data_IF_392746688201
#
_entry.id   IF_392746688201
#
_cell.length_a   1.000
_cell.length_b   1.000
_cell.length_c   1.000
_cell.angle_alpha   90.00
_cell.angle_beta   90.00
_cell.angle_gamma   90.00
#
_symmetry.space_group_name_H-M   'P 1'
#
loop_
_entity.id
_entity.type
_entity.pdbx_description
1 polymer ?
#
# COMPACT_ATOMS: atom_id res chain seq x y z
N UNK A 1 -14.92 16.52 5.13
CA UNK A 1 -14.50 15.24 5.13
C UNK A 1 -15.08 13.79 4.43
N UNK A 2 -14.56 13.35 3.51
CA UNK A 2 -15.68 12.08 2.60
C UNK A 2 -15.33 11.15 4.12
N UNK A 3 -16.26 10.41 3.93
CA UNK A 3 -15.97 9.27 4.99
C UNK A 3 -16.29 7.77 4.25
N UNK A 4 -16.63 7.43 3.09
CA UNK A 4 -16.18 6.43 2.56
C UNK A 4 -15.77 6.60 0.77
N UNK A 5 -14.74 5.38 0.86
CA UNK A 5 -14.24 5.88 -1.17
C UNK A 5 -14.58 4.25 -1.54
N UNK A 6 -15.13 3.74 -2.73
CA UNK A 6 -15.99 3.04 -3.36
C UNK A 6 -14.84 2.98 -4.63
N UNK A 7 -14.48 1.96 -5.33
CA UNK A 7 -14.19 1.70 -6.69
C UNK A 7 -15.15 2.83 -7.76
N UNK A 8 -16.33 2.83 -7.44
CA UNK A 8 -17.16 3.75 -8.52
C UNK A 8 -16.28 5.35 -8.01
N UNK A 9 -16.37 6.12 -7.45
CA UNK A 9 -15.24 7.18 -7.25
C UNK A 9 -13.95 7.30 -8.02
N UNK A 10 -13.19 6.47 -7.59
CA UNK A 10 -12.34 6.15 -8.33
C UNK A 10 -12.20 5.93 -9.76
N UNK A 11 -12.98 4.97 -10.15
CA UNK A 11 -13.36 5.12 -11.74
C UNK A 11 -14.03 6.64 -12.39
N UNK A 12 -14.35 7.23 -11.73
CA UNK A 12 -15.78 8.43 -12.02
C UNK A 12 -14.30 9.63 -12.27
N UNK A 13 -13.47 9.39 -11.01
CA UNK A 13 -12.11 10.44 -11.32
C UNK A 13 -11.17 10.02 -12.15
N UNK A 14 -10.31 9.05 -11.93
CA UNK A 14 -9.37 8.51 -12.97
C UNK A 14 -9.53 8.06 -14.11
N UNK A 15 -10.51 7.24 -14.45
CA UNK A 15 -11.09 6.74 -15.27
C UNK A 15 -11.67 7.60 -16.76
N UNK A 16 -10.72 8.83 -16.82
CA UNK A 16 -10.89 9.72 -17.73
C UNK A 16 -10.19 10.06 -19.03
N UNK A 17 -9.28 8.82 -19.27
CA UNK A 17 -7.87 9.28 -20.29
C UNK A 17 -8.15 7.81 -20.95
N UNK A 18 -7.94 7.94 -22.28
CA UNK A 18 -8.05 6.81 -22.62
C UNK A 18 -6.65 5.98 -22.66
N UNK A 19 -6.11 5.90 -22.02
CA UNK A 19 -4.83 5.27 -21.68
C UNK A 19 -5.21 4.50 -20.10
N UNK A 20 -5.89 5.20 -19.44
CA UNK A 20 -6.51 5.01 -18.34
C UNK A 20 -7.90 4.17 -18.38
N UNK A 21 -8.89 4.05 -19.33
CA UNK A 21 -9.32 3.24 -20.11
C UNK A 21 -9.14 2.17 -20.38
N UNK A 22 -7.73 1.83 -21.38
CA UNK A 22 -7.12 0.86 -21.76
C UNK A 22 -6.78 -0.23 -20.77
N UNK A 23 -6.09 0.39 -19.30
CA UNK A 23 -5.87 -0.46 -18.43
C UNK A 23 -6.65 -0.46 -17.85
N UNK A 24 -7.35 -0.07 -17.31
CA UNK A 24 -8.75 -0.20 -16.46
C UNK A 24 -9.54 -1.86 -17.44
N UNK A 25 -9.79 -1.74 -18.21
CA UNK A 25 -10.39 -2.44 -19.42
C UNK A 25 -9.23 -3.64 -19.65
N UNK A 26 -8.27 -3.69 -19.52
CA UNK A 26 -7.33 -4.75 -19.77
C UNK A 26 -6.90 -5.47 -18.46
N UNK A 27 -6.88 -4.75 -17.38
CA UNK A 27 -7.03 -5.60 -15.94
C UNK A 27 -8.34 -5.65 -15.42
N UNK A 28 -9.66 -5.54 -15.90
CA UNK A 28 -10.80 -6.03 -15.77
C UNK A 28 -10.84 -7.73 -16.19
N UNK A 29 -10.78 -7.54 -18.01
CA UNK A 29 -10.78 -8.74 -18.73
C UNK A 29 -9.51 -9.48 -18.23
N UNK A 30 -8.23 -9.44 -17.52
CA UNK A 30 -7.25 -10.45 -17.19
C UNK A 30 -7.88 -11.66 -16.88
N UNK A 31 -7.69 -12.92 -17.31
CA UNK A 31 -8.35 -14.30 -17.20
C UNK A 31 -7.94 -15.06 -16.11
N UNK A 32 -6.54 -14.62 -15.58
CA UNK A 32 -5.93 -14.94 -14.56
C UNK A 32 -6.72 -14.07 -12.96
N UNK A 33 -7.12 -12.69 -12.82
CA UNK A 33 -7.99 -11.55 -12.18
C UNK A 33 -9.47 -11.80 -11.88
N UNK A 34 -9.85 -11.85 -13.28
CA UNK A 34 -11.45 -11.47 -13.49
C UNK A 34 -12.47 -11.79 -12.33
N UNK A 35 -11.92 -13.42 -11.93
CA UNK A 35 -12.89 -13.85 -11.41
C UNK A 35 -12.69 -14.15 -10.14
N UNK A 36 -11.13 -13.46 -9.47
CA UNK A 36 -10.94 -13.23 -7.98
C UNK A 36 -10.47 -11.86 -7.42
N UNK A 37 -9.46 -11.46 -8.21
CA UNK A 37 -8.47 -9.70 -7.95
C UNK A 37 -9.88 -8.80 -7.78
N UNK A 38 -10.43 -8.88 -8.99
CA UNK A 38 -11.07 -7.58 -10.19
C UNK A 38 -12.33 -7.39 -9.12
N UNK A 39 -13.48 -8.92 -8.70
CA UNK A 39 -14.02 -8.49 -7.75
C UNK A 39 -14.17 -7.81 -6.80
N UNK A 40 -13.56 -8.78 -5.93
CA UNK A 40 -12.60 -8.19 -4.74
C UNK A 40 -11.97 -7.15 -4.67
N UNK A 41 -11.89 -5.90 -5.30
CA UNK A 41 -10.74 -4.76 -5.68
C UNK A 41 -12.21 -3.87 -5.72
N UNK A 42 -13.12 -4.10 -6.87
CA UNK A 42 -14.15 -3.79 -7.01
C UNK A 42 -15.25 -3.22 -5.73
N UNK A 43 -15.09 -4.41 -4.92
CA UNK A 43 -16.43 -4.28 -3.93
C UNK A 43 -15.74 -3.60 -2.42
N UNK A 44 -14.32 -3.43 -2.93
CA UNK A 44 -13.63 -2.82 -1.80
C UNK A 44 -14.62 -1.05 -1.23
N UNK A 45 -14.17 -1.14 0.13
CA UNK A 45 -15.49 0.44 0.66
C UNK A 45 -13.95 0.61 1.63
N UNK A 46 -13.44 1.60 1.30
CA UNK A 46 -12.42 2.64 2.03
C UNK A 46 -12.86 3.03 3.45
N UNK A 47 -13.43 2.76 4.87
CA UNK A 47 -14.05 3.31 5.72
C UNK A 47 -13.26 3.95 6.61
N UNK A 48 -12.83 2.80 7.27
CA UNK A 48 -11.89 2.62 8.56
C UNK A 48 -10.50 3.48 8.25
N UNK A 49 -9.81 3.08 7.08
CA UNK A 49 -8.36 4.21 7.01
C UNK A 49 -8.70 5.60 7.24
N UNK A 50 -9.97 5.99 7.16
CA UNK A 50 -10.42 7.89 7.22
C UNK A 50 -10.74 7.93 8.55
N UNK A 51 -10.87 6.91 9.62
CA UNK A 51 -11.14 6.54 10.81
C UNK A 51 -9.62 6.74 11.62
N UNK A 52 -8.61 6.21 11.44
CA UNK A 52 -7.69 6.19 11.30
C UNK A 52 -7.23 7.52 12.38
N UNK A 53 -6.43 7.27 13.55
CA UNK A 53 -5.58 8.69 13.71
C UNK A 53 -4.16 8.35 14.08
N UNK A 54 -3.28 9.68 14.09
CA UNK A 54 -1.95 9.62 14.46
C UNK A 54 -1.93 8.80 15.62
N UNK A 55 -2.20 8.85 16.33
CA UNK A 55 -1.91 8.04 17.88
C UNK A 55 -2.10 6.72 17.86
N UNK A 56 -3.55 5.96 17.57
CA UNK A 56 -3.16 4.60 16.97
C UNK A 56 -2.12 4.29 16.42
N UNK A 57 -1.83 4.79 15.48
CA UNK A 57 -0.55 4.47 14.77
C UNK A 57 0.49 4.15 15.47
N UNK A 58 1.09 5.29 16.31
CA UNK A 58 1.71 5.81 17.16
C UNK A 58 1.66 4.65 18.75
N UNK A 59 0.21 4.23 19.02
CA UNK A 59 0.34 2.73 19.97
C UNK A 59 1.05 1.94 19.30
N UNK A 60 0.92 1.28 17.96
CA UNK A 60 0.91 0.38 17.67
C UNK A 60 2.49 0.25 17.32
N UNK A 61 2.84 0.98 16.78
CA UNK A 61 4.83 1.20 16.89
C UNK A 61 5.27 1.09 18.24
N UNK A 62 4.83 1.63 19.18
CA UNK A 62 5.48 1.61 20.35
C UNK A 62 5.08 0.68 21.27
N UNK A 63 3.57 -0.86 20.81
CA UNK A 63 3.85 -1.82 21.29
C UNK A 63 4.33 -2.86 20.25
N UNK A 64 5.37 -2.52 19.23
CA UNK A 64 6.21 -3.46 18.72
C UNK A 64 7.22 -4.33 19.60
N UNK A 65 7.03 -5.48 19.97
CA UNK A 65 7.66 -6.37 20.07
C UNK A 65 9.23 -6.86 19.64
N UNK A 66 10.50 -6.09 20.58
CA UNK A 66 11.42 -6.42 19.46
C UNK A 66 11.83 -7.35 19.12
N UNK A 67 11.32 -8.66 19.69
CA UNK A 67 11.43 -9.94 19.12
C UNK A 67 10.47 -10.72 18.39
N UNK A 68 9.06 -9.92 18.28
CA UNK A 68 8.04 -10.35 17.95
C UNK A 68 7.39 -9.47 16.80
N UNK A 69 8.48 -8.29 16.26
CA UNK A 69 7.97 -7.29 14.98
C UNK A 69 7.63 -8.40 14.14
N UNK A 70 7.53 -7.77 12.82
CA UNK A 70 7.18 -8.19 11.47
C UNK A 70 7.93 -9.25 10.53
N UNK A 71 9.48 -8.11 11.07
CA UNK A 71 10.68 -9.29 10.07
C UNK A 71 11.28 -10.45 11.33
N UNK A 72 10.58 -9.86 12.64
CA UNK A 72 11.30 -11.14 13.49
C UNK A 72 12.82 -11.03 13.89
N UNK A 73 13.51 -12.26 13.93
CA UNK A 73 14.94 -11.90 13.92
C UNK A 73 15.69 -12.02 12.56
N UNK A 74 14.54 -12.38 11.45
CA UNK A 74 15.18 -11.99 9.86
C UNK A 74 16.17 -11.00 9.57
N UNK A 75 17.63 -10.83 9.06
CA UNK A 75 18.01 -9.99 8.29
C UNK A 75 18.20 -9.96 7.07
N UNK A 76 18.32 -8.63 6.38
CA UNK A 76 18.33 -9.08 4.94
C UNK A 76 18.52 -9.71 4.22
N UNK A 77 20.50 -9.92 4.31
CA UNK A 77 20.19 -10.87 3.37
C UNK A 77 20.05 -12.46 3.78
N UNK A 78 19.07 -12.54 4.89
CA UNK A 78 18.44 -14.30 5.07
C UNK A 78 17.00 -13.81 4.10
N UNK A 79 16.95 -12.83 4.04
CA UNK A 79 15.26 -12.64 3.00
C UNK A 79 15.25 -12.28 1.86
N UNK A 80 16.93 -11.60 1.48
CA UNK A 80 16.54 -11.44 0.10
C UNK A 80 17.77 -12.35 -0.53
N UNK A 81 18.10 -13.55 -0.17
CA UNK A 81 18.84 -14.36 -0.83
C UNK A 81 18.08 -15.18 -1.93
N UNK A 82 16.58 -15.69 -0.91
CA UNK A 82 15.66 -16.47 -1.80
C UNK A 82 14.88 -15.93 -2.79
N UNK A 83 15.63 -15.92 -4.34
CA UNK A 83 15.18 -14.89 -4.98
C UNK A 83 13.61 -15.57 -6.16
N UNK A 84 13.44 -16.55 -5.46
CA UNK A 84 11.82 -17.27 -5.50
C UNK A 84 11.11 -17.01 -5.05
N UNK A 85 11.10 -15.90 -4.11
CA UNK A 85 10.34 -15.68 -3.06
C UNK A 85 10.51 -14.29 -3.22
N UNK A 86 11.35 -13.96 -3.33
CA UNK A 86 11.76 -12.09 -3.71
C UNK A 86 10.97 -11.62 -5.27
N UNK A 87 10.85 -12.30 -6.27
CA UNK A 87 10.70 -11.81 -7.36
C UNK A 87 8.90 -12.62 -7.35
N UNK A 88 8.36 -12.96 -6.16
CA UNK A 88 7.08 -13.69 -5.94
C UNK A 88 6.07 -12.97 -6.32
N UNK A 89 5.12 -12.80 -7.30
CA UNK A 89 3.84 -11.86 -8.00
C UNK A 89 2.56 -12.65 -7.26
N UNK A 90 2.26 -12.31 -6.26
CA UNK A 90 1.03 -13.12 -6.08
C UNK A 90 -0.06 -12.44 -6.75
N UNK A 91 -1.31 -13.40 -7.07
CA UNK A 91 -2.79 -12.86 -7.72
C UNK A 91 -3.17 -11.55 -6.96
N UNK A 92 -3.24 -11.46 -5.86
CA UNK A 92 -3.93 -10.42 -4.97
C UNK A 92 -2.40 -9.46 -4.04
N UNK A 93 -2.04 -8.30 -4.66
CA UNK A 93 -1.11 -7.51 -4.10
C UNK A 93 -1.32 -7.47 -2.42
N UNK A 94 0.45 -7.32 -1.66
CA UNK A 94 -0.25 -7.21 -0.52
C UNK A 94 -1.06 -6.12 0.28
N UNK A 95 -1.07 -4.79 -0.40
CA UNK A 95 -1.63 -3.74 -0.14
C UNK A 95 -3.11 -4.44 -0.08
N UNK A 96 -4.06 -5.16 -1.12
CA UNK A 96 -4.74 -5.42 -1.15
C UNK A 96 -5.41 -6.03 -0.02
N UNK A 97 -4.60 -7.11 0.56
CA UNK A 97 -4.77 -7.87 1.78
C UNK A 97 -4.84 -7.51 3.14
N UNK A 98 -3.73 -6.11 3.33
CA UNK A 98 -3.53 -4.98 4.30
C UNK A 98 -4.59 -4.17 4.02
N UNK A 99 -4.85 -3.65 3.48
CA UNK A 99 -6.14 -3.02 3.56
C UNK A 99 -7.86 -3.98 3.98
N UNK A 100 -8.09 -4.83 2.94
CA UNK A 100 -8.83 -5.85 3.55
C UNK A 100 -9.03 -5.99 4.65
N UNK A 101 -7.87 -6.16 5.59
CA UNK A 101 -7.50 -6.46 7.17
C UNK A 101 -7.95 -5.41 7.69
N UNK A 102 -7.68 -4.07 7.40
CA UNK A 102 -7.90 -2.89 8.09
C UNK A 102 -9.19 -2.93 8.62
N UNK A 103 -9.93 -2.80 6.68
CA UNK A 103 -11.65 -3.01 7.23
C UNK A 103 -12.23 -3.48 7.55
N UNK A 104 -12.23 -4.76 8.13
CA UNK A 104 -12.29 -6.06 8.61
C UNK A 104 -11.88 -6.09 9.29
N UNK A 105 -11.27 -5.58 10.17
CA UNK A 105 -10.82 -5.13 12.32
C UNK A 105 -11.54 -4.26 12.46
N UNK A 106 -11.80 -3.24 11.91
CA UNK A 106 -12.75 -1.82 12.03
C UNK A 106 -11.30 -0.71 12.97
N UNK A 107 -9.92 -0.80 12.83
CA UNK A 107 -8.48 -0.29 13.71
C UNK A 107 -7.35 -0.79 13.04
N UNK A 108 -6.62 -0.07 12.96
CA UNK A 108 -5.41 -0.13 12.77
C UNK A 108 -4.96 -1.65 13.76
N UNK A 109 -4.11 -2.44 13.21
CA UNK A 109 -3.56 -3.88 13.78
C UNK A 109 -2.15 -4.12 13.67
N UNK A 110 -1.95 -4.95 14.67
CA UNK A 110 -0.79 -5.52 15.19
C UNK A 110 -0.54 -6.14 14.23
N UNK A 111 1.23 -6.85 14.19
CA UNK A 111 1.44 -8.04 12.93
C UNK A 111 1.09 -9.20 13.66
N UNK A 112 0.82 -9.32 14.91
CA UNK A 112 0.31 -10.32 15.53
C UNK A 112 -0.92 -10.19 15.05
N UNK A 113 -1.69 -9.78 15.32
CA UNK A 113 -3.42 -9.40 15.04
C UNK A 113 -3.37 -9.87 13.00
N UNK A 114 -2.77 -9.53 12.60
CA UNK A 114 -2.11 -9.55 10.85
C UNK A 114 -2.30 -11.51 10.60
N UNK A 115 -1.35 -11.31 11.46
CA UNK A 115 -0.84 -13.06 11.07
C UNK A 115 -1.73 -14.13 11.59
N UNK A 116 -2.68 -13.83 12.70
CA UNK A 116 -3.97 -14.62 13.06
C UNK A 116 -4.62 -14.57 12.08
N UNK A 117 -5.75 -13.41 11.62
CA UNK A 117 -6.32 -12.65 10.80
C UNK A 117 -6.24 -13.67 9.36
N UNK A 118 -5.18 -13.33 9.30
CA UNK A 118 -4.99 -14.36 7.79
C UNK A 118 -4.84 -16.26 8.15
N UNK A 119 -4.80 -16.27 9.04
CA UNK A 119 -5.07 -17.93 9.55
C UNK A 119 -6.56 -18.30 9.49
N UNK A 120 -7.15 -17.64 10.23
CA UNK A 120 -8.29 -17.61 10.43
C UNK A 120 -9.84 -17.28 9.72
N UNK A 121 -9.37 -15.95 9.59
CA UNK A 121 -10.23 -15.37 8.23
C UNK A 121 -10.09 -16.34 7.03
N UNK A 122 -11.30 -16.75 6.04
CA UNK A 122 -11.55 -17.76 4.87
C UNK A 122 -10.80 -16.56 3.79
N UNK A 123 -11.02 -15.57 3.98
CA UNK A 123 -11.12 -14.68 2.86
C UNK A 123 -9.45 -14.04 2.96
N UNK A 124 -9.18 -13.91 3.92
CA UNK A 124 -7.87 -13.27 3.77
C UNK A 124 -6.67 -14.62 4.02
N UNK A 125 -6.99 -16.05 4.24
CA UNK A 125 -6.36 -16.85 4.34
C UNK A 125 -6.48 -17.60 2.68
N UNK A 126 -7.29 -17.55 1.46
CA UNK A 126 -7.04 -17.56 0.13
C UNK A 126 -6.13 -16.45 -0.40
N UNK A 127 -6.31 -15.12 -0.09
CA UNK A 127 -5.84 -13.67 -0.84
C UNK A 127 -3.97 -14.26 -0.47
N UNK A 128 -3.65 -14.61 0.74
CA UNK A 128 -2.29 -14.02 1.25
C UNK A 128 -1.77 -15.68 1.67
N UNK A 129 -2.52 -16.25 3.23
CA UNK A 129 -1.59 -17.52 3.76
C UNK A 129 -1.40 -18.89 2.98
N UNK A 130 -2.68 -19.20 2.34
CA UNK A 130 -2.22 -20.88 1.82
C UNK A 130 -1.30 -20.41 0.33
N UNK A 131 -1.68 -19.44 -0.42
CA UNK A 131 -0.53 -19.09 -1.67
C UNK A 131 0.93 -18.40 -1.31
N UNK A 132 1.12 -17.83 0.18
CA UNK A 132 2.44 -18.08 0.61
C UNK A 132 2.83 -19.76 1.51
N UNK A 133 2.15 -19.82 1.98
CA UNK A 133 2.55 -21.30 2.22
C UNK A 133 2.94 -22.32 1.33
N UNK A 134 1.85 -22.27 -0.16
CA UNK A 134 2.22 -23.12 -0.98
C UNK A 134 3.53 -22.74 -1.58
N UNK A 135 3.93 -21.19 -1.85
CA UNK A 135 4.93 -20.89 -2.84
C UNK A 135 6.27 -21.01 -1.29
N UNK A 136 6.22 -21.45 -0.01
CA UNK A 136 7.47 -22.14 0.60
C UNK A 136 7.24 -23.17 0.25
N UNK A 137 6.46 -24.30 0.05
CA UNK A 137 6.57 -25.33 -0.13
C UNK A 137 7.34 -25.83 -1.74
N UNK A 138 6.82 -24.85 -2.37
CA UNK A 138 7.20 -25.53 -3.90
C UNK A 138 8.94 -25.01 -3.98
N UNK A 139 9.63 -23.56 -3.05
CA UNK A 139 10.56 -23.14 -2.72
C UNK A 139 11.59 -23.86 -2.28
N UNK A 140 11.09 -24.97 -1.33
CA UNK A 140 11.55 -25.97 -0.76
C UNK A 140 12.01 -27.26 -1.60
N UNK A 141 10.83 -27.80 -2.19
CA UNK A 141 10.60 -29.04 -2.76
C UNK A 141 11.87 -29.02 -4.08
N UNK A 142 12.16 -27.81 -4.80
CA UNK A 142 13.43 -27.56 -5.72
C UNK A 142 14.96 -27.72 -5.28
N UNK A 143 14.51 -27.87 -4.14
CA UNK A 143 15.95 -28.76 -3.49
C UNK A 143 16.99 -27.45 -3.07
N UNK A 144 17.04 -26.24 -3.25
CA UNK A 144 18.01 -25.36 -3.42
C UNK A 144 17.85 -24.84 -2.00
N UNK A 145 16.65 -24.72 -1.39
CA UNK A 145 16.45 -23.92 0.22
C UNK A 145 15.51 -24.82 1.13
N UNK A 146 16.35 -24.69 2.19
CA UNK A 146 15.18 -25.54 2.92
C UNK A 146 13.75 -24.61 3.31
N UNK A 147 13.09 -25.23 3.81
CA UNK A 147 11.26 -24.98 4.25
C UNK A 147 12.00 -23.38 5.21
N UNK A 148 12.55 -23.59 6.07
CA UNK A 148 12.96 -22.83 7.10
C UNK A 148 13.56 -21.29 6.28
N UNK A 149 14.55 -21.95 5.41
CA UNK A 149 14.49 -20.71 4.42
C UNK A 149 13.70 -19.56 3.48
N UNK A 150 12.98 -20.67 2.97
CA UNK A 150 11.94 -20.17 2.18
C UNK A 150 10.55 -19.56 3.90
N UNK A 151 10.53 -19.81 4.27
CA UNK A 151 10.07 -19.26 5.54
C UNK A 151 10.34 -18.03 6.09
N UNK A 152 11.72 -18.01 6.35
CA UNK A 152 12.02 -16.96 6.92
C UNK A 152 12.01 -15.49 5.71
N UNK A 153 12.43 -15.94 4.22
CA UNK A 153 12.51 -14.65 3.22
C UNK A 153 11.05 -14.69 2.91
N UNK A 154 9.82 -14.91 2.73
CA UNK A 154 8.21 -15.01 3.32
C UNK A 154 8.21 -14.23 4.43
N UNK A 155 8.90 -14.66 5.37
CA UNK A 155 8.32 -13.49 6.45
C UNK A 155 9.14 -11.87 6.24
N UNK A 156 10.14 -12.17 5.81
CA UNK A 156 10.87 -10.66 5.25
C UNK A 156 9.77 -10.11 4.57
N UNK A 157 9.65 -10.42 3.58
CA UNK A 157 9.14 -9.95 2.29
C UNK A 157 7.38 -9.16 2.51
N UNK A 158 7.02 -10.04 3.23
CA UNK A 158 5.53 -9.30 3.90
C UNK A 158 5.99 -8.16 5.15
N UNK A 159 6.98 -8.62 5.90
CA UNK A 159 7.04 -7.72 6.23
C UNK A 159 7.54 -6.63 6.17
N UNK A 160 8.11 -6.75 5.42
CA UNK A 160 8.77 -5.09 4.73
C UNK A 160 7.59 -4.42 4.59
N UNK A 161 6.68 -5.04 3.26
CA UNK A 161 5.41 -4.46 3.31
C UNK A 161 4.30 -4.15 4.19
N UNK A 162 4.03 -4.45 5.52
CA UNK A 162 3.22 -4.50 6.29
C UNK A 162 3.98 -3.09 6.87
N UNK A 163 5.20 -3.06 6.96
CA UNK A 163 5.91 -1.71 7.59
C UNK A 163 5.49 -0.44 6.59
N UNK A 164 5.62 -0.99 5.87
CA UNK A 164 5.32 0.58 3.95
C UNK A 164 3.82 0.36 4.33
N UNK A 165 2.82 -0.74 4.87
CA UNK A 165 1.35 0.07 4.33
C UNK A 165 1.24 0.74 6.10
N UNK A 166 1.93 0.46 7.15
CA UNK A 166 1.63 1.11 8.50
C UNK A 166 2.19 2.64 8.20
N UNK A 167 3.31 3.05 7.57
CA UNK A 167 3.72 4.56 6.81
C UNK A 167 2.85 5.00 6.00
N UNK A 168 2.37 3.84 5.27
CA UNK A 168 1.19 5.10 4.26
C UNK A 168 -0.12 5.61 4.75
N UNK A 169 -0.94 4.93 5.91
CA UNK A 169 -1.84 4.62 6.24
C UNK A 169 -1.01 5.98 7.47
N UNK A 170 0.01 5.81 8.10
CA UNK A 170 0.24 6.77 8.73
C UNK A 170 0.46 9.10 8.02
N UNK A 171 1.16 8.71 6.85
CA UNK A 171 1.04 9.61 5.97
C UNK A 171 -0.44 10.48 5.96
N UNK A 172 -1.09 9.42 5.42
CA UNK A 172 -2.83 9.63 5.11
C UNK A 172 -3.61 10.38 6.10
N UNK A 173 -3.49 9.57 7.86
CA UNK A 173 -3.65 9.62 8.74
C UNK A 173 -3.08 11.42 9.01
N UNK A 174 -2.03 11.44 9.24
CA UNK A 174 -1.16 13.13 9.67
C UNK A 174 -2.27 13.90 8.32
N UNK A 175 -2.13 13.51 7.23
CA UNK A 175 -3.22 14.67 6.16
C UNK A 175 -4.57 15.12 6.46
N UNK A 176 -5.23 13.79 7.16
CA UNK A 176 -6.08 14.53 7.28
C UNK A 176 -6.41 15.19 8.76
N UNK A 177 -5.75 14.34 9.53
CA UNK A 177 -5.55 15.56 10.90
C UNK A 177 -4.98 16.69 10.38
N UNK A 178 -4.50 17.19 9.91
CA UNK A 178 -4.08 18.45 9.46
C UNK A 178 -5.18 19.21 8.58
N UNK A 179 -6.39 18.32 8.61
CA UNK A 179 -7.62 19.14 7.64
C UNK A 179 -7.24 19.19 6.08
N UNK A 180 -6.37 18.30 5.54
CA UNK A 180 -7.06 17.73 4.21
C UNK A 180 -7.40 16.65 3.99
N UNK A 181 -8.28 16.90 3.05
CA UNK A 181 -9.66 15.72 2.36
C UNK A 181 -9.01 14.64 1.12
N UNK A 182 -8.12 14.04 2.00
CA UNK A 182 -7.30 13.04 1.35
C UNK A 182 -8.18 11.91 1.44
N UNK A 183 -8.19 10.90 0.53
CA UNK A 183 -8.64 9.95 -0.39
C UNK A 183 -7.96 9.00 -0.46
N UNK A 184 -8.32 7.90 -0.21
CA UNK A 184 -7.95 6.55 -0.86
C UNK A 184 -8.38 5.45 -1.00
N UNK A 185 -7.70 4.58 -2.17
CA UNK A 185 -8.45 3.35 -2.56
C UNK A 185 -7.49 2.56 -3.34
N UNK A 186 -7.45 1.19 -3.18
CA UNK A 186 -6.78 0.21 -3.58
C UNK A 186 -6.68 -0.01 -5.89
N UNK A 187 -7.67 0.44 -5.52
CA UNK A 187 -8.13 0.51 -7.16
C UNK A 187 -7.16 1.59 -7.85
N UNK A 188 -6.88 2.42 -6.94
CA UNK A 188 -6.37 3.87 -7.57
C UNK A 188 -4.54 3.30 -7.71
N UNK A 189 -4.46 2.83 -6.73
CA UNK A 189 -2.52 2.51 -6.69
C UNK A 189 -2.77 1.59 -7.90
N UNK A 190 -3.36 0.46 -8.37
CA UNK A 190 -2.90 -1.00 -8.75
C UNK A 190 -3.11 -0.06 -10.31
N UNK A 191 -4.23 0.71 -10.53
CA UNK A 191 -4.51 0.87 -11.80
C UNK A 191 -3.88 2.11 -12.41
N UNK A 192 -3.93 3.44 -11.70
CA UNK A 192 -3.53 4.65 -11.95
C UNK A 192 -1.87 5.05 -11.81
N UNK A 193 -1.58 4.26 -10.49
CA UNK A 193 -0.04 4.60 -9.34
C UNK A 193 -0.96 5.71 -8.79
N UNK A 194 -1.99 6.45 -8.29
CA UNK A 194 -2.23 7.20 -7.15
C UNK A 194 -2.17 6.62 -6.29
N UNK A 195 -1.46 6.54 -5.06
CA UNK A 195 -1.22 6.17 -3.64
C UNK A 195 -2.81 7.07 -2.88
N UNK A 196 -2.29 8.29 -3.23
CA UNK A 196 -4.04 8.67 -2.31
C UNK A 196 -3.99 10.16 -2.94
N UNK A 197 -5.28 10.63 -2.98
CA UNK A 197 -5.63 12.14 -3.58
C UNK A 197 -6.27 12.93 -2.88
N UNK A 198 -6.56 14.39 -3.42
CA UNK A 198 -7.27 15.64 -2.70
C UNK A 198 -7.85 15.68 -4.09
N UNK A 199 -9.10 16.18 -4.16
CA UNK A 199 -9.71 16.62 -5.28
C UNK A 199 -9.06 15.96 -6.88
N UNK A 200 -8.55 16.99 -7.47
CA UNK A 200 -7.66 16.40 -8.76
C UNK A 200 -6.19 16.76 -8.68
N UNK A 201 -5.98 16.52 -7.34
CA UNK A 201 -4.65 16.49 -6.91
C UNK A 201 -3.89 15.18 -6.18
N UNK A 202 -3.02 14.47 -7.19
CA UNK A 202 -3.15 13.22 -7.44
C UNK A 202 -1.86 12.83 -6.78
N UNK A 203 -1.48 11.84 -5.52
CA UNK A 203 -0.69 12.02 -4.86
C UNK A 203 0.61 11.25 -4.87
N UNK A 204 1.75 10.92 -4.77
CA UNK A 204 2.82 9.32 -5.26
C UNK A 204 3.10 9.41 -3.96
N UNK A 205 3.53 8.53 -3.29
CA UNK A 205 4.19 8.12 -1.55
C UNK A 205 5.21 7.21 -1.99
N UNK A 206 6.63 7.77 -1.97
CA UNK A 206 7.68 6.84 -1.99
C UNK A 206 8.83 7.71 -1.37
N UNK A 207 9.70 6.25 -0.71
CA UNK A 207 10.70 5.93 0.04
C UNK A 207 12.03 6.65 -0.70
N UNK A 208 12.38 7.61 -0.14
CA UNK A 208 13.58 8.44 -0.49
C UNK A 208 14.71 7.13 -0.93
N UNK A 209 15.29 6.84 -1.85
CA UNK A 209 16.31 5.75 -1.51
C UNK A 209 17.36 6.39 -2.97
N UNK A 210 18.59 6.46 -3.08
CA UNK A 210 19.67 6.32 -3.84
C UNK A 210 19.62 5.43 -4.90
N UNK A 211 18.99 4.60 -5.03
CA UNK A 211 18.74 3.25 -5.88
C UNK A 211 17.17 3.60 -6.84
N UNK A 212 16.18 3.85 -6.50
CA UNK A 212 14.88 4.05 -6.80
C UNK A 212 14.17 5.23 -6.95
N UNK A 213 14.62 6.70 -6.49
CA UNK A 213 14.30 7.64 -6.94
C UNK A 213 15.36 8.87 -6.41
N UNK A 214 15.70 9.23 -7.30
CA UNK A 214 16.28 10.73 -7.00
C UNK A 214 16.31 11.83 -8.20
N UNK A 215 15.02 12.70 -7.60
CA UNK A 215 14.84 13.68 -8.57
C UNK A 215 14.49 13.17 -10.80
N UNK A 216 13.22 12.84 -10.00
CA UNK A 216 12.04 11.72 -11.01
C UNK A 216 12.61 10.91 -11.55
N UNK A 217 13.89 9.96 -11.78
CA UNK A 217 13.93 8.79 -12.53
C UNK A 217 13.97 7.69 -11.75
N UNK A 218 12.91 6.92 -12.13
CA UNK A 218 12.67 5.83 -11.18
C UNK A 218 11.70 4.90 -12.12
N UNK A 219 11.80 3.58 -11.90
CA UNK A 219 11.07 2.27 -12.57
C UNK A 219 9.39 1.69 -12.80
N UNK A 220 8.79 2.67 -12.02
CA UNK A 220 7.24 2.81 -11.96
C UNK A 220 7.30 3.92 -12.91
N UNK A 221 6.44 3.64 -14.00
CA UNK A 221 5.24 4.56 -14.51
C UNK A 221 4.56 5.53 -13.68
N UNK A 222 4.72 6.76 -14.21
CA UNK A 222 4.44 7.90 -12.98
C UNK A 222 2.78 8.02 -13.03
N UNK A 223 1.92 9.07 -12.52
CA UNK A 223 0.53 8.93 -12.48
C UNK A 223 0.43 9.88 -14.00
N UNK A 224 1.03 10.63 -14.17
CA UNK A 224 0.78 11.85 -15.39
C UNK A 224 1.03 11.25 -16.82
N UNK A 225 1.56 9.98 -16.46
CA UNK A 225 2.27 9.31 -17.78
C UNK A 225 0.84 8.25 -18.31
N UNK A 226 -0.62 8.34 -17.29
CA UNK A 226 -1.56 7.41 -17.30
C UNK A 226 -2.39 8.77 -17.62
N UNK A 227 -2.38 9.88 -16.64
CA UNK A 227 -3.60 10.61 -16.15
C UNK A 227 -3.80 12.16 -17.27
N UNK A 228 -2.67 12.21 -17.75
CA UNK A 228 -2.09 13.35 -19.13
C UNK A 228 -3.15 13.44 -20.10
N UNK A 229 -3.57 14.69 -19.91
CA UNK A 229 -4.78 14.78 -20.95
C UNK A 229 -6.16 14.54 -20.37
N UNK A 230 -6.16 14.47 -19.36
CA UNK A 230 -7.48 14.15 -18.02
C UNK A 230 -8.23 15.93 -18.58
N UNK A 231 -9.42 16.07 -18.30
CA UNK A 231 -10.32 17.54 -18.64
C UNK A 231 -11.19 17.63 -17.20
N UNK A 232 -11.13 18.35 -16.57
CA UNK A 232 -10.26 19.03 -16.14
C UNK A 232 -8.43 18.74 -15.80
N UNK A 233 -7.50 19.32 -15.68
CA UNK A 233 -6.24 18.42 -15.83
C UNK A 233 -6.38 17.57 -14.09
N UNK A 234 -4.77 17.03 -14.19
CA UNK A 234 -4.97 16.46 -12.70
C UNK A 234 -3.71 17.38 -12.22
N UNK A 235 -3.28 17.71 -10.87
CA UNK A 235 -2.02 18.15 -10.48
C UNK A 235 -1.27 17.05 -9.84
N UNK A 236 -0.28 16.49 -10.17
CA UNK A 236 0.82 15.30 -9.85
C UNK A 236 1.83 16.21 -8.20
N UNK A 237 1.56 15.25 -7.56
CA UNK A 237 2.31 15.70 -6.87
C UNK A 237 3.18 14.51 -5.84
N UNK A 238 4.35 14.16 -4.93
CA UNK A 238 4.93 13.32 -4.21
C UNK A 238 5.24 13.57 -2.62
N UNK A 239 4.89 12.69 -1.66
CA UNK A 239 5.28 12.55 -0.49
C UNK A 239 6.46 12.08 -0.49
N UNK A 240 7.96 12.45 -0.34
CA UNK A 240 9.02 11.54 -0.13
C UNK A 240 9.03 11.09 1.23
N UNK A 241 8.99 9.57 1.57
CA UNK A 241 9.30 9.41 3.00
C UNK A 241 10.68 8.69 3.27
N UNK A 242 11.21 9.03 4.32
CA UNK A 242 12.25 9.30 5.13
C UNK A 242 13.25 7.81 4.98
N UNK A 243 14.25 6.83 4.23
CA UNK A 243 14.53 5.96 4.35
C UNK A 243 14.47 5.14 5.90
N UNK A 244 14.28 4.09 5.87
CA UNK A 244 13.97 3.07 7.63
C UNK A 244 15.74 3.08 8.06
N UNK A 245 15.67 3.65 9.01
CA UNK A 245 17.37 3.47 9.83
C UNK A 245 17.27 2.59 10.80
N UNK A 246 16.20 2.00 11.17
CA UNK A 246 16.31 0.93 12.79
C UNK A 246 15.79 -0.15 12.32
N UNK A 247 16.07 -1.54 12.26
CA UNK A 247 15.71 -2.60 12.01
C UNK A 247 14.81 -2.64 13.31
N UNK A 248 13.41 -3.19 12.61
CA UNK A 248 12.88 -3.52 13.37
C UNK A 248 11.51 -3.09 13.66
N UNK A 249 11.47 -1.43 13.19
CA UNK A 249 11.05 -0.05 13.88
C UNK A 249 10.47 -0.19 12.86
N UNK A 250 8.74 0.56 12.61
CA UNK A 250 8.46 1.41 11.65
C UNK A 250 8.71 3.04 11.89
N UNK A 251 9.28 3.23 10.90
CA UNK A 251 9.66 4.73 10.22
C UNK A 251 8.19 5.72 10.09
N UNK A 252 7.83 6.23 11.05
CA UNK A 252 6.97 6.88 10.54
C UNK A 252 7.68 8.66 9.78
N UNK A 253 6.85 9.57 9.15
CA UNK A 253 7.43 10.46 8.57
C UNK A 253 7.20 11.76 10.14
N UNK A 254 8.06 12.76 10.11
CA UNK A 254 7.95 13.57 11.16
C UNK A 254 6.71 14.77 10.91
N UNK A 255 5.83 14.65 12.25
CA UNK A 255 4.91 15.75 11.64
C UNK A 255 5.12 16.75 11.06
N UNK A 256 6.53 17.93 11.19
CA UNK A 256 7.12 19.18 10.65
C UNK A 256 7.13 18.48 9.43
N UNK A 257 7.34 17.73 8.41
CA UNK A 257 7.44 17.55 7.51
C UNK A 257 5.78 17.00 6.83
N UNK A 258 5.02 16.42 7.50
CA UNK A 258 3.15 16.34 7.19
C UNK A 258 3.12 17.50 7.22
N UNK A 259 2.82 18.32 8.32
CA UNK A 259 2.64 19.68 8.26
C UNK A 259 2.80 20.85 6.98
N UNK A 260 3.89 20.62 7.16
CA UNK A 260 4.88 21.45 5.35
C UNK A 260 3.35 21.41 4.40
N UNK A 261 3.54 19.81 4.01
CA UNK A 261 3.05 19.02 3.24
C UNK A 261 1.16 19.41 2.85
N UNK A 262 0.59 18.98 4.17
CA UNK A 262 -0.42 19.61 4.34
C UNK A 262 -1.18 21.24 3.71
N UNK A 263 0.02 22.05 4.70
CA UNK A 263 -0.64 23.12 4.15
C UNK A 263 -0.06 23.75 2.33
N UNK A 264 0.64 23.22 1.91
CA UNK A 264 0.94 23.25 0.49
C UNK A 264 -0.02 22.33 -0.22
N UNK A 265 -0.74 21.39 0.04
CA UNK A 265 -1.83 20.76 -0.51
C UNK A 265 -3.07 21.87 -0.65
N UNK A 266 -3.00 22.12 0.64
CA UNK A 266 -4.34 23.41 0.80
C UNK A 266 -4.35 24.32 -0.13
N UNK A 267 -3.22 24.79 -0.17
CA UNK A 267 -2.87 25.61 -0.92
C UNK A 267 -3.17 25.80 -2.34
N UNK A 268 -3.22 24.38 -2.97
CA UNK A 268 -3.32 23.86 -4.47
C UNK A 268 -4.44 23.48 -4.45
N UNK A 269 -5.34 23.23 -3.29
CA UNK A 269 -6.71 22.73 -3.71
C UNK A 269 -7.55 24.12 -3.39
N UNK A 270 -7.34 25.22 -2.99
CA UNK A 270 -8.22 25.72 -2.78
C UNK A 270 -8.08 26.59 -4.26
N UNK A 271 -6.79 26.80 -5.02
CA UNK A 271 -7.27 27.27 -6.58
C UNK A 271 -7.78 26.60 -7.52
N UNK A 272 -8.08 25.53 -6.95
CA UNK A 272 -8.51 24.67 -7.87
C UNK A 272 -10.09 24.47 -7.98
N UNK A 273 -10.81 25.45 -6.96
CA UNK A 273 -12.02 25.32 -6.87
C UNK A 273 -12.61 26.82 -7.28
N UNK A 274 -12.12 27.82 -7.16
CA UNK A 274 -11.75 29.16 -8.00
C UNK A 274 -11.94 29.27 -9.44
#
# INVERSE_FOLDING_TARGET
MISETTADDVLSLFNVTDEARSRFTAWRDDPKRRNTVVPHVLAHRTKVLYTVTPEEIYAIRDQIDPDNHALGKVRRYEGERVKQIVDWEPDFAFSHVFHYVLEAIGRVFTWKEFGEFCRTDSKARAMLYDPASKKNAEVAGEGCWSLLDARKAMRWRIGNFYYSFIREIHVISQLRANGVDVQFHPLADALFRVDAWCGRVALSLYVGNKKYRKGGHGRKFPPDAILSGAVPSFVFDSVELAPADKFGVVHLVSEKEIRQEAERLKAVTGRSES
#
